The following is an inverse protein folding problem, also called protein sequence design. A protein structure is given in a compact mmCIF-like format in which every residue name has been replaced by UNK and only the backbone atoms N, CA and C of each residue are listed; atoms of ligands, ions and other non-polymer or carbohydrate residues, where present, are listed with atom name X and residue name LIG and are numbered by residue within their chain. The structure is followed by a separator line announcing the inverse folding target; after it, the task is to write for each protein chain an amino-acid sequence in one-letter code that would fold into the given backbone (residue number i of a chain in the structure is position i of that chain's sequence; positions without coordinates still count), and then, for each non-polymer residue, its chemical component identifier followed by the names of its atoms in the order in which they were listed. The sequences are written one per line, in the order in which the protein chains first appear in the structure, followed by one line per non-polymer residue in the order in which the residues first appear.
data_IF_762744835649
#
_entry.id   IF_762744835649
#
_cell.length_a   1.000
_cell.length_b   1.000
_cell.length_c   1.000
_cell.angle_alpha   90.00
_cell.angle_beta   90.00
_cell.angle_gamma   90.00
#
_symmetry.space_group_name_H-M   'P 1'
#
loop_
_entity.id
_entity.type
_entity.pdbx_description
1 polymer ?
#
# COMPACT_ATOMS: atom_id res chain seq x y z
N UNK A 1 -3.02 5.51 2.04
CA UNK A 1 -3.61 6.26 0.51
C UNK A 1 -3.74 4.56 -0.18
N UNK A 2 -5.01 4.08 0.07
CA UNK A 2 -5.41 2.26 -0.39
C UNK A 2 -5.96 2.69 -2.01
N UNK A 3 -5.88 2.14 -3.28
CA UNK A 3 -6.55 2.32 -4.06
C UNK A 3 -6.64 3.95 -4.69
N UNK A 4 -5.33 4.23 -4.79
CA UNK A 4 -5.17 5.79 -5.35
C UNK A 4 -3.22 5.76 -5.68
N UNK A 5 -3.20 5.85 -7.05
CA UNK A 5 -1.79 6.47 -7.37
C UNK A 5 -1.54 7.66 -8.34
N UNK A 6 -0.52 8.27 -8.27
CA UNK A 6 0.14 9.26 -8.83
C UNK A 6 1.19 9.35 -9.87
N UNK A 7 0.79 9.55 -11.17
CA UNK A 7 1.96 9.15 -12.36
C UNK A 7 2.22 10.71 -12.29
N UNK A 8 3.74 11.11 -12.45
CA UNK A 8 4.15 11.73 -13.31
C UNK A 8 4.67 11.76 -14.72
N UNK A 9 4.63 12.39 -15.47
CA UNK A 9 4.77 12.73 -16.98
C UNK A 9 5.61 13.65 -16.73
N UNK A 10 6.59 13.66 -18.07
CA UNK A 10 7.95 14.80 -18.98
C UNK A 10 7.43 15.78 -19.01
N UNK A 11 6.19 16.20 -19.72
CA UNK A 11 5.71 16.80 -20.59
C UNK A 11 4.36 17.12 -20.14
N UNK A 12 3.74 18.12 -19.82
CA UNK A 12 2.08 18.25 -19.20
C UNK A 12 1.19 18.00 -20.67
N UNK A 13 1.43 17.50 -22.10
CA UNK A 13 0.37 17.13 -23.17
C UNK A 13 0.25 15.90 -23.22
N UNK A 14 1.24 15.36 -22.58
CA UNK A 14 1.22 13.86 -22.76
C UNK A 14 0.46 13.69 -21.70
N UNK A 15 0.41 13.85 -20.85
CA UNK A 15 -0.26 13.95 -19.24
C UNK A 15 -1.92 14.29 -19.87
N UNK A 16 -2.22 15.33 -20.08
CA UNK A 16 -3.51 15.37 -20.71
C UNK A 16 -4.30 14.53 -21.93
N UNK A 17 -3.34 13.73 -23.05
CA UNK A 17 -3.82 13.02 -23.64
C UNK A 17 -3.57 11.17 -22.89
N UNK A 18 -2.88 10.95 -22.12
CA UNK A 18 -3.43 9.81 -21.03
C UNK A 18 -4.97 10.07 -20.13
N UNK A 19 -4.50 11.20 -20.03
CA UNK A 19 -6.27 11.47 -19.23
C UNK A 19 -7.08 11.08 -20.00
N UNK A 20 -7.19 11.82 -21.46
CA UNK A 20 -8.59 11.74 -22.35
C UNK A 20 -8.87 9.84 -22.64
N UNK A 21 -7.48 9.42 -23.30
CA UNK A 21 -7.76 8.07 -23.67
C UNK A 21 -7.73 6.67 -22.09
N UNK A 22 -6.86 7.02 -21.30
CA UNK A 22 -7.02 6.19 -19.93
C UNK A 22 -8.42 6.21 -19.45
N UNK A 23 -9.44 7.53 -19.25
CA UNK A 23 -10.15 7.65 -18.36
C UNK A 23 -11.10 6.22 -17.89
N UNK A 24 -11.44 5.85 -17.40
CA UNK A 24 -12.11 4.75 -16.80
C UNK A 24 -11.98 3.60 -17.76
N UNK A 25 -10.72 3.10 -17.80
CA UNK A 25 -10.45 1.97 -18.50
C UNK A 25 -10.46 1.19 -17.50
N UNK A 26 -10.70 0.04 -17.60
CA UNK A 26 -10.64 -1.46 -16.35
C UNK A 26 -9.80 -1.76 -16.27
N UNK A 27 -9.40 -1.66 -14.88
CA UNK A 27 -8.29 -2.00 -14.20
C UNK A 27 -8.47 -3.33 -13.18
N UNK A 28 -8.15 -4.34 -13.70
CA UNK A 28 -8.91 -5.03 -12.27
C UNK A 28 -10.29 -5.37 -12.10
N UNK A 29 -11.16 -5.18 -13.45
CA UNK A 29 -12.29 -5.28 -13.75
C UNK A 29 -13.22 -4.18 -12.82
N UNK A 30 -12.21 -3.17 -12.45
CA UNK A 30 -12.70 -1.58 -12.09
C UNK A 30 -12.38 -0.72 -12.66
N UNK A 31 -13.44 0.47 -13.52
CA UNK A 31 -12.88 1.66 -14.04
C UNK A 31 -11.91 2.51 -13.43
N UNK A 32 -10.86 2.75 -13.82
CA UNK A 32 -9.86 4.21 -13.31
C UNK A 32 -10.50 5.24 -13.43
N UNK A 33 -10.45 5.58 -12.46
CA UNK A 33 -10.76 7.34 -12.37
C UNK A 33 -8.91 8.10 -12.58
N UNK A 34 -9.45 8.84 -13.70
CA UNK A 34 -8.15 9.67 -13.91
C UNK A 34 -8.18 11.08 -13.55
N UNK A 35 -7.67 12.60 -12.82
CA UNK A 35 -7.71 13.46 -12.18
C UNK A 35 -6.48 14.05 -12.24
N UNK A 36 -6.23 15.27 -12.75
CA UNK A 36 -5.14 15.91 -12.42
C UNK A 36 -4.83 15.89 -10.83
N UNK A 37 -3.41 16.24 -10.57
CA UNK A 37 -2.73 16.41 -8.80
C UNK A 37 -3.37 17.56 -8.90
N UNK A 38 -3.84 18.14 -7.44
CA UNK A 38 -3.59 19.53 -6.77
C UNK A 38 -1.99 20.44 -6.45
N UNK A 39 -1.25 19.70 -6.80
CA UNK A 39 -0.26 20.44 -6.44
C UNK A 39 0.78 19.25 -7.20
N UNK A 40 2.24 19.90 -7.57
CA UNK A 40 3.13 19.38 -8.48
C UNK A 40 3.57 18.14 -7.65
N UNK A 41 3.83 17.04 -8.01
CA UNK A 41 5.18 16.39 -6.98
C UNK A 41 6.48 16.65 -7.50
N UNK A 42 6.63 15.78 -5.88
CA UNK A 42 8.20 16.20 -5.44
C UNK A 42 9.55 15.78 -6.45
N UNK A 43 9.24 14.86 -7.26
CA UNK A 43 10.08 14.37 -8.39
C UNK A 43 10.51 15.32 -9.27
N UNK A 44 9.19 15.81 -10.14
CA UNK A 44 9.19 16.81 -11.28
C UNK A 44 9.25 18.46 -11.00
N UNK A 45 9.50 18.84 -9.40
CA UNK A 45 9.89 20.07 -9.14
C UNK A 45 11.52 19.89 -8.82
N UNK A 46 12.00 18.38 -8.04
CA UNK A 46 13.31 18.60 -8.12
C UNK A 46 13.77 18.64 -9.77
N UNK A 47 12.91 17.87 -10.58
CA UNK A 47 13.86 18.07 -12.02
C UNK A 47 13.74 19.49 -12.51
N UNK A 48 12.68 20.28 -12.48
CA UNK A 48 12.11 21.64 -13.47
C UNK A 48 12.67 22.78 -12.44
N UNK A 49 12.53 23.00 -11.09
CA UNK A 49 13.04 23.90 -9.93
C UNK A 49 13.12 23.43 -9.18
N UNK A 50 15.05 23.36 -8.97
CA UNK A 50 15.50 22.40 -7.73
C UNK A 50 15.99 23.47 -7.20
N UNK A 51 16.08 24.37 -7.55
CA UNK A 51 16.40 26.07 -6.26
C UNK A 51 14.93 26.14 -5.30
N UNK A 52 13.66 25.87 -5.78
CA UNK A 52 12.34 25.62 -5.11
C UNK A 52 11.88 24.64 -4.73
N UNK A 53 13.10 23.37 -4.22
CA UNK A 53 12.75 22.17 -3.81
C UNK A 53 12.17 22.14 -2.77
N UNK A 54 13.27 22.72 -1.86
CA UNK A 54 12.94 22.73 -0.11
C UNK A 54 11.89 23.65 0.24
N UNK A 55 11.13 24.72 -0.24
CA UNK A 55 9.99 25.46 -0.11
C UNK A 55 8.98 24.65 -0.47
N UNK A 56 8.83 24.05 -1.56
CA UNK A 56 7.91 22.96 -1.78
C UNK A 56 7.86 22.18 -0.99
N UNK A 57 8.59 20.70 -0.72
CA UNK A 57 8.49 20.33 0.26
C UNK A 57 8.23 20.59 1.55
N UNK A 58 8.53 21.45 2.56
CA UNK A 58 8.17 22.00 3.51
C UNK A 58 6.55 22.44 3.27
N UNK A 59 6.12 23.33 2.50
CA UNK A 59 5.12 23.48 2.19
C UNK A 59 4.16 22.11 2.09
N UNK A 60 4.38 21.54 1.46
CA UNK A 60 3.61 19.59 1.58
C UNK A 60 3.63 19.30 2.58
N UNK A 61 4.56 19.44 3.68
CA UNK A 61 4.73 18.39 4.78
C UNK A 61 4.05 19.55 5.83
N UNK A 62 4.15 20.69 5.36
CA UNK A 62 3.08 21.43 6.48
C UNK A 62 1.45 21.08 6.34
N UNK A 63 1.42 21.35 5.62
CA UNK A 63 -0.23 20.84 4.16
C UNK A 63 -0.57 19.48 5.03
N UNK A 64 0.04 18.69 5.05
CA UNK A 64 0.00 17.41 5.36
C UNK A 64 -0.31 17.23 7.16
N UNK A 65 0.42 17.90 7.59
CA UNK A 65 0.89 17.84 9.32
C UNK A 65 -1.08 18.65 9.22
N UNK A 66 -1.09 19.49 8.51
CA UNK A 66 -2.76 20.67 8.68
C UNK A 66 -3.82 19.76 8.89
N UNK A 67 -3.57 19.13 7.74
CA UNK A 67 -5.03 18.49 6.89
C UNK A 67 -5.26 17.19 8.01
N UNK A 68 -4.30 16.98 8.56
CA UNK A 68 -4.29 15.68 9.66
C UNK A 68 -4.92 15.58 10.73
N UNK A 69 -5.44 16.96 11.04
CA UNK A 69 -6.23 17.37 12.32
C UNK A 69 -7.51 17.64 12.25
N UNK A 70 -7.35 18.90 10.95
CA UNK A 70 -8.76 19.71 10.17
C UNK A 70 -9.48 18.22 9.78
N UNK A 71 -9.60 17.69 8.93
CA UNK A 71 -10.26 16.82 8.23
C UNK A 71 -11.36 16.31 8.71
N UNK A 72 -12.78 16.90 8.75
CA UNK A 72 -13.94 16.73 9.39
C UNK A 72 -14.37 14.86 8.87
N UNK A 73 -13.52 14.30 7.94
CA UNK A 73 -13.84 13.14 7.28
C UNK A 73 -12.87 12.06 8.43
N UNK A 74 -12.26 12.34 8.92
CA UNK A 74 -11.14 11.77 9.85
C UNK A 74 -11.75 11.69 10.81
N UNK A 75 -12.40 13.30 11.96
CA UNK A 75 -12.83 13.28 13.00
C UNK A 75 -13.98 12.25 13.14
N UNK A 76 -14.68 12.29 12.08
CA UNK A 76 -16.33 11.56 12.04
C UNK A 76 -15.97 10.21 11.95
N UNK A 77 -14.55 9.56 11.08
CA UNK A 77 -14.36 8.17 11.66
C UNK A 77 -13.70 7.77 12.88
N UNK A 78 -12.84 8.77 13.74
CA UNK A 78 -12.42 8.73 14.77
C UNK A 78 -13.72 8.67 15.95
N UNK A 79 -14.55 9.52 16.33
CA UNK A 79 -15.29 9.82 16.58
C UNK A 79 -16.56 8.18 16.49
N UNK A 80 -16.97 7.96 15.25
CA UNK A 80 -17.19 6.43 15.40
C UNK A 80 -16.47 5.31 16.13
N UNK A 81 -15.32 5.23 15.81
CA UNK A 81 -14.09 4.41 16.46
C UNK A 81 -14.57 4.55 17.94
N UNK A 82 -14.18 5.74 18.15
CA UNK A 82 -14.20 6.04 19.94
C UNK A 82 -15.77 5.35 20.56
N UNK A 83 -17.18 5.58 19.56
CA UNK A 83 -18.52 5.19 20.04
C UNK A 83 -18.56 3.91 19.88
N UNK A 84 -18.40 3.12 19.28
CA UNK A 84 -18.04 1.92 19.26
C UNK A 84 -16.92 1.01 20.22
N UNK A 85 -16.27 1.96 20.81
CA UNK A 85 -15.20 1.41 21.95
C UNK A 85 -16.33 1.45 23.41
N UNK A 86 -16.66 2.20 23.37
CA UNK A 86 -17.74 2.49 24.80
C UNK A 86 -18.47 1.23 24.92
N UNK A 87 -19.30 1.06 23.81
CA UNK A 87 -20.40 0.25 24.19
C UNK A 87 -20.18 -1.15 24.34
N UNK A 88 -19.10 -1.38 24.37
CA UNK A 88 -18.42 -3.16 25.24
C UNK A 88 -19.43 -3.88 24.01
N UNK A 89 -19.39 -2.98 22.26
CA UNK A 89 -19.81 -4.12 21.49
C UNK A 89 -18.51 -4.55 20.76
N UNK A 90 -18.57 -6.29 20.98
CA UNK A 90 -17.48 -7.12 20.55
C UNK A 90 -17.44 -6.42 18.80
N UNK A 91 -16.02 -7.05 19.07
CA UNK A 91 -14.99 -6.49 17.43
C UNK A 91 -15.58 -6.45 16.25
N UNK A 92 -16.18 -4.90 15.86
CA UNK A 92 -16.82 -4.86 14.34
C UNK A 92 -16.01 -5.84 13.56
N UNK A 93 -16.76 -7.09 12.83
CA UNK A 93 -16.22 -7.54 11.91
C UNK A 93 -15.18 -7.27 11.16
N UNK A 94 -13.87 -7.46 11.20
CA UNK A 94 -12.95 -6.54 10.06
C UNK A 94 -13.55 -6.71 8.75
N UNK A 95 -14.46 -5.81 8.38
CA UNK A 95 -14.81 -6.08 6.98
C UNK A 95 -13.72 -6.71 5.99
N UNK A 96 -14.27 -7.78 5.90
CA UNK A 96 -13.52 -8.69 4.82
C UNK A 96 -13.76 -8.46 3.89
N UNK A 97 -12.38 -7.92 3.47
CA UNK A 97 -12.44 -7.14 1.98
C UNK A 97 -12.93 -8.54 0.88
N UNK A 98 -13.67 -8.56 0.34
CA UNK A 98 -13.46 -9.61 -1.20
C UNK A 98 -11.75 -9.43 -1.14
N UNK A 99 -11.41 -10.97 -1.05
CA UNK A 99 -9.87 -11.22 -1.15
C UNK A 99 -10.06 -10.75 -2.86
N UNK A 100 -9.73 -9.53 -3.34
CA UNK A 100 -9.42 -9.15 -4.87
C UNK A 100 -7.99 -10.58 -5.02
N UNK A 101 -8.83 -11.71 -5.70
CA UNK A 101 -7.94 -12.85 -6.29
C UNK A 101 -7.31 -11.76 -7.53
N UNK A 102 -7.14 -11.64 -7.05
CA UNK A 102 -5.29 -10.98 -8.09
C UNK A 102 -4.03 -12.42 -8.22
N UNK A 103 -3.63 -12.44 -9.75
CA UNK A 103 -2.68 -13.17 -9.52
C UNK A 103 -1.47 -12.47 -8.90
N UNK A 104 -0.90 -13.24 -8.29
CA UNK A 104 0.44 -12.42 -7.71
C UNK A 104 1.31 -12.20 -8.67
N UNK A 105 1.28 -12.21 -10.21
CA UNK A 105 2.24 -11.85 -11.10
C UNK A 105 1.94 -10.45 -11.43
N UNK A 106 0.61 -9.72 -11.28
CA UNK A 106 0.18 -8.53 -11.07
C UNK A 106 0.39 -7.48 -10.22
N UNK A 107 0.95 -8.05 -8.85
CA UNK A 107 1.26 -7.37 -7.60
C UNK A 107 2.64 -6.72 -7.74
N UNK A 108 2.31 -5.11 -7.12
CA UNK A 108 3.90 -4.78 -7.10
C UNK A 108 4.82 -5.61 -6.49
N UNK A 109 6.04 -5.68 -6.42
CA UNK A 109 7.24 -6.69 -6.22
C UNK A 109 7.29 -6.20 -4.43
N UNK A 110 6.48 -7.50 -3.33
CA UNK A 110 6.21 -7.61 -1.71
C UNK A 110 7.87 -7.80 -1.82
N UNK A 111 8.28 -7.41 -0.48
CA UNK A 111 9.51 -7.83 0.37
C UNK A 111 8.73 -8.74 1.63
N UNK A 112 7.64 -9.47 0.96
CA UNK A 112 7.30 -10.76 1.62
C UNK A 112 7.15 -11.53 1.04
N UNK A 113 6.98 -13.18 1.17
CA UNK A 113 7.38 -13.97 0.08
C UNK A 113 6.55 -15.07 1.01
N UNK A 114 5.51 -15.41 0.58
CA UNK A 114 4.44 -16.50 1.22
C UNK A 114 4.72 -17.88 0.47
N UNK A 115 4.99 -18.75 1.45
CA UNK A 115 5.26 -20.19 1.06
C UNK A 115 3.78 -20.67 1.15
N UNK A 116 3.69 -21.95 0.85
CA UNK A 116 2.41 -22.56 0.22
C UNK A 116 2.64 -24.07 -0.29
N UNK A 117 1.89 -24.43 0.20
CA UNK A 117 1.89 -26.28 0.63
C UNK A 117 3.12 -26.64 0.93
N UNK A 118 3.76 -26.10 2.19
CA UNK A 118 4.70 -27.08 3.01
C UNK A 118 3.84 -28.33 3.67
N UNK A 119 4.82 -29.38 3.54
CA UNK A 119 4.74 -30.13 4.30
C UNK A 119 4.15 -29.71 5.90
N UNK A 120 4.13 -30.37 6.58
CA UNK A 120 3.80 -30.32 8.30
C UNK A 120 5.07 -30.46 8.91
N UNK A 121 5.83 -31.45 8.22
CA UNK A 121 7.02 -31.70 8.44
C UNK A 121 7.95 -30.85 8.96
N UNK A 122 8.07 -29.88 8.01
CA UNK A 122 8.70 -28.71 7.82
C UNK A 122 9.02 -27.98 8.76
N UNK A 123 10.15 -27.54 9.51
CA UNK A 123 10.32 -27.08 10.15
C UNK A 123 11.34 -25.50 10.55
N UNK A 124 10.98 -24.80 11.16
CA UNK A 124 11.73 -22.90 10.98
C UNK A 124 12.96 -23.08 11.03
N UNK A 125 13.73 -23.84 11.06
CA UNK A 125 15.10 -24.12 10.99
C UNK A 125 15.76 -24.34 9.90
N UNK A 126 14.92 -25.39 8.98
CA UNK A 126 14.75 -25.74 7.94
C UNK A 126 15.11 -24.83 6.33
N UNK A 127 13.39 -23.94 6.74
CA UNK A 127 13.38 -22.76 6.01
C UNK A 127 14.41 -21.67 6.40
N UNK A 128 14.85 -21.22 7.51
CA UNK A 128 15.76 -20.34 8.09
C UNK A 128 17.10 -20.71 7.31
N UNK A 129 17.83 -22.22 7.19
CA UNK A 129 19.42 -22.85 6.26
C UNK A 129 18.79 -22.72 4.86
N UNK A 130 18.12 -22.99 4.37
CA UNK A 130 17.61 -22.42 3.03
C UNK A 130 17.42 -21.23 2.88
N UNK A 131 17.17 -20.37 3.25
CA UNK A 131 17.17 -18.86 2.83
C UNK A 131 18.11 -18.26 3.15
N UNK A 132 19.04 -18.29 4.61
CA UNK A 132 19.94 -17.52 5.11
C UNK A 132 21.16 -17.84 3.75
N UNK A 133 21.21 -18.54 2.56
CA UNK A 133 22.58 -18.10 1.37
C UNK A 133 21.66 -16.87 0.61
N UNK A 134 20.78 -16.16 1.20
CA UNK A 134 20.19 -15.47 0.48
C UNK A 134 20.40 -13.95 1.16
N UNK A 135 21.19 -13.11 0.86
CA UNK A 135 22.27 -11.81 1.59
C UNK A 135 21.44 -10.44 1.41
N UNK A 136 20.07 -10.70 1.29
CA UNK A 136 18.86 -9.45 1.50
C UNK A 136 17.58 -10.33 2.13
N UNK A 137 17.87 -11.20 2.88
CA UNK A 137 16.78 -11.18 3.13
C UNK A 137 16.60 -11.78 5.03
N UNK A 138 16.08 -11.00 5.65
CA UNK A 138 16.20 -11.08 6.84
C UNK A 138 14.67 -11.01 7.50
N UNK A 139 14.91 -11.83 8.58
CA UNK A 139 13.47 -12.40 9.04
C UNK A 139 13.07 -11.33 10.35
N UNK A 140 11.61 -11.34 10.51
CA UNK A 140 10.82 -9.97 11.59
C UNK A 140 9.97 -10.85 11.82
N UNK A 141 9.31 -11.95 11.44
CA UNK A 141 8.22 -12.71 11.93
C UNK A 141 7.82 -13.62 11.28
N UNK A 142 7.65 -14.94 11.34
CA UNK A 142 6.91 -16.57 11.23
C UNK A 142 5.60 -16.25 11.42
N UNK A 143 4.85 -16.18 10.54
CA UNK A 143 3.61 -16.71 10.83
C UNK A 143 2.89 -17.84 10.48
N UNK A 144 2.27 -18.88 10.82
CA UNK A 144 1.77 -19.56 10.83
C UNK A 144 0.14 -18.99 10.43
N UNK A 145 -0.49 -19.47 9.44
CA UNK A 145 -2.06 -19.21 9.22
C UNK A 145 -2.66 -20.66 8.45
N UNK A 146 -3.56 -20.54 8.76
CA UNK A 146 -4.52 -21.18 8.14
C UNK A 146 -5.78 -20.58 7.39
N UNK A 147 -5.29 -20.73 6.09
CA UNK A 147 -6.28 -19.83 5.15
C UNK A 147 -6.95 -21.13 4.33
N UNK A 148 -8.48 -21.29 4.38
CA UNK A 148 -9.14 -22.18 3.51
C UNK A 148 -8.81 -23.73 3.56
N UNK A 149 -8.22 -24.38 4.51
CA UNK A 149 -7.95 -25.31 5.25
C UNK A 149 -6.85 -25.84 5.29
N UNK A 150 -5.96 -25.25 3.97
CA UNK A 150 -4.33 -25.18 3.57
C UNK A 150 -3.56 -24.60 4.92
N UNK A 151 -2.29 -24.96 5.16
CA UNK A 151 -1.24 -24.76 6.17
C UNK A 151 -0.44 -23.70 5.39
N UNK A 152 -0.23 -22.75 5.68
CA UNK A 152 0.41 -21.47 4.96
C UNK A 152 1.52 -20.48 5.98
N UNK A 153 2.16 -20.53 5.41
CA UNK A 153 3.63 -19.91 6.24
C UNK A 153 3.69 -18.63 5.49
N UNK A 154 3.62 -17.69 5.91
CA UNK A 154 4.28 -16.02 5.62
C UNK A 154 5.67 -15.98 6.63
N UNK A 155 6.61 -15.40 5.44
CA UNK A 155 8.08 -14.91 6.12
C UNK A 155 8.07 -13.55 5.56
N UNK A 156 8.00 -12.67 6.68
CA UNK A 156 8.17 -10.75 6.59
C UNK A 156 9.48 -10.98 6.13
N UNK A 157 9.86 -10.05 5.35
CA UNK A 157 11.26 -9.30 5.47
C UNK A 157 11.34 -8.19 5.44
N UNK A 158 12.21 -7.36 6.71
CA UNK A 158 12.69 -6.21 6.92
C UNK A 158 14.31 -5.51 5.81
N UNK A 159 14.34 -4.87 6.01
CA UNK A 159 15.38 -4.46 5.22
C UNK A 159 16.12 -3.20 5.77
N UNK A 160 17.50 -3.08 6.46
CA UNK A 160 18.30 -1.81 6.76
C UNK A 160 17.85 -1.05 6.25
#
# INVERSE_FOLDING_TARGET
MRGQAFVSFENPDVAKKAMKEVQRFPLYSKPMQISFARSRSDAVVQKKDPNNFDDHKTKRQEHKKATRYTNPLKAKFRAKRLAAEIDGGAALPTAKRPAVQMPDEYLPPNKILFLQNLPESVTKDQLNALFSQYPNLYEDALHNYKLDGENKIKITFARK
#
